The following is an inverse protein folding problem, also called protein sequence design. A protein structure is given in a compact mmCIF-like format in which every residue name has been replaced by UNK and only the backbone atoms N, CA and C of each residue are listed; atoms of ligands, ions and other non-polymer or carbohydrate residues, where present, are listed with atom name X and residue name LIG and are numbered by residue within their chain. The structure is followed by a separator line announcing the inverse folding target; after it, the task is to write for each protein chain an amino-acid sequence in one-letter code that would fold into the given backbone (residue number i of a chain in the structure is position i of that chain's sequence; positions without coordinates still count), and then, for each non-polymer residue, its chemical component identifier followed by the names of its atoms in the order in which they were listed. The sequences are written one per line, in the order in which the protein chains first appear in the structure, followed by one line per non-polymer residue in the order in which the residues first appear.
data_IF_490100248904
#
_entry.id   IF_490100248904
#
_cell.length_a   1.000
_cell.length_b   1.000
_cell.length_c   1.000
_cell.angle_alpha   90.00
_cell.angle_beta   90.00
_cell.angle_gamma   90.00
#
_symmetry.space_group_name_H-M   'P 1'
#
loop_
_entity.id
_entity.type
_entity.pdbx_description
1 polymer ?
#
# COMPACT_ATOMS: atom_id res chain seq x y z
N UNK A 1 -5.13 -29.84 7.57
CA UNK A 1 -4.24 -28.84 6.35
C UNK A 1 -4.72 -27.80 5.75
N UNK A 2 -5.91 -27.77 5.28
CA UNK A 2 -6.44 -26.25 4.67
C UNK A 2 -7.03 -25.47 5.62
N UNK A 3 -7.44 -26.19 6.53
CA UNK A 3 -8.20 -24.92 7.74
C UNK A 3 -7.18 -24.36 8.34
N UNK A 4 -5.71 -24.70 8.58
CA UNK A 4 -5.14 -24.20 9.67
C UNK A 4 -4.27 -23.22 8.83
N UNK A 5 -4.06 -23.18 7.15
CA UNK A 5 -3.50 -22.27 6.45
C UNK A 5 -4.77 -21.47 6.25
N UNK A 6 -5.90 -21.48 6.14
CA UNK A 6 -6.96 -20.76 6.16
C UNK A 6 -6.84 -19.65 6.77
N UNK A 7 -6.86 -20.40 8.30
CA UNK A 7 -6.89 -19.45 9.72
C UNK A 7 -5.62 -18.70 9.79
N UNK A 8 -4.68 -19.23 9.22
CA UNK A 8 -3.52 -17.94 9.29
C UNK A 8 -3.53 -17.24 8.27
N UNK A 9 -3.78 -17.57 7.22
CA UNK A 9 -4.34 -16.24 6.00
C UNK A 9 -4.82 -14.95 6.41
N UNK A 10 -5.63 -15.65 6.88
CA UNK A 10 -6.80 -14.90 7.29
C UNK A 10 -7.02 -14.00 8.30
N UNK A 11 -5.88 -14.73 9.56
CA UNK A 11 -5.35 -13.59 10.84
C UNK A 11 -4.44 -12.55 10.51
N UNK A 12 -3.43 -13.33 9.14
CA UNK A 12 -2.72 -12.34 8.44
C UNK A 12 -3.01 -11.05 7.91
N UNK A 13 -4.28 -11.47 7.25
CA UNK A 13 -4.91 -10.22 6.44
C UNK A 13 -5.69 -8.93 7.24
N UNK A 14 -6.46 -9.80 8.24
CA UNK A 14 -6.68 -9.18 9.43
C UNK A 14 -5.48 -8.30 10.73
N UNK A 15 -4.33 -8.44 10.46
CA UNK A 15 -3.67 -7.82 11.27
C UNK A 15 -3.00 -6.94 11.12
N UNK A 16 -2.93 -7.39 8.94
CA UNK A 16 -2.83 -5.95 8.19
C UNK A 16 -3.25 -4.90 7.71
N UNK A 17 -4.78 -5.09 8.23
CA UNK A 17 -5.83 -4.17 8.04
C UNK A 17 -5.48 -3.19 9.25
N UNK A 18 -5.68 -4.07 11.01
CA UNK A 18 -5.58 -3.41 11.84
C UNK A 18 -4.19 -2.85 12.00
N UNK A 19 -3.07 -3.06 11.39
CA UNK A 19 -1.86 -2.39 11.29
C UNK A 19 -1.75 -0.70 10.38
N UNK A 20 -2.61 -1.04 9.51
CA UNK A 20 -2.86 0.18 8.63
C UNK A 20 -3.76 1.19 8.89
N UNK A 21 -4.66 0.57 9.20
CA UNK A 21 -5.81 1.72 10.26
C UNK A 21 -5.71 1.88 11.36
N UNK A 22 -4.58 1.55 12.46
CA UNK A 22 -4.68 1.89 13.80
C UNK A 22 -4.68 3.14 13.95
N UNK A 23 -3.87 4.20 13.51
CA UNK A 23 -4.00 5.83 13.08
C UNK A 23 -5.33 6.29 13.26
N UNK A 24 -6.35 5.80 12.07
CA UNK A 24 -7.42 6.32 11.88
C UNK A 24 -8.57 6.05 13.11
N UNK A 25 -9.19 7.95 13.76
CA UNK A 25 -10.36 7.62 14.54
C UNK A 25 -11.80 6.84 13.56
N UNK A 26 -11.83 6.20 14.82
CA UNK A 26 -13.94 5.71 14.67
C UNK A 26 -13.19 4.24 13.81
N UNK A 27 -12.53 4.10 13.58
CA UNK A 27 -11.99 2.51 12.53
C UNK A 27 -11.12 1.11 13.39
N UNK A 28 -12.50 0.63 14.28
CA UNK A 28 -11.83 -0.54 14.32
C UNK A 28 -11.96 -2.12 13.75
N UNK A 29 -11.22 -2.61 13.33
CA UNK A 29 -11.41 -3.64 12.81
C UNK A 29 -10.69 -5.01 13.17
N UNK A 30 -12.10 -5.59 13.71
CA UNK A 30 -11.76 -6.67 14.46
C UNK A 30 -12.25 -8.51 13.83
N UNK A 31 -13.14 -7.79 12.79
CA UNK A 31 -13.80 -9.13 11.63
C UNK A 31 -13.82 -8.37 10.63
N UNK A 32 -13.96 -9.42 9.55
CA UNK A 32 -14.07 -9.41 8.09
C UNK A 32 -15.99 -9.12 8.02
N UNK A 33 -16.50 -8.60 8.90
CA UNK A 33 -18.36 -8.55 8.71
C UNK A 33 -18.82 -7.19 8.97
N UNK A 34 -18.85 -7.13 10.37
CA UNK A 34 -19.49 -5.95 10.87
C UNK A 34 -18.40 -5.00 10.57
N UNK A 35 -16.69 -5.09 11.13
CA UNK A 35 -16.12 -3.44 11.04
C UNK A 35 -16.16 -3.14 10.22
N UNK A 36 -16.83 -3.76 8.79
CA UNK A 36 -16.31 -3.05 7.61
C UNK A 36 -17.66 -2.20 7.55
N UNK A 37 -18.92 -2.54 7.91
CA UNK A 37 -20.33 -2.12 6.93
C UNK A 37 -20.07 -0.57 7.45
N UNK A 38 -19.85 -0.03 8.19
CA UNK A 38 -19.93 1.62 8.25
C UNK A 38 -19.12 2.55 7.63
N UNK A 39 -18.00 1.60 6.25
CA UNK A 39 -17.23 1.79 5.28
C UNK A 39 -15.95 2.57 5.13
N UNK A 40 -15.83 2.87 7.01
CA UNK A 40 -14.23 3.80 7.29
C UNK A 40 -13.32 2.86 7.32
N UNK A 41 -13.50 1.31 7.55
CA UNK A 41 -12.18 0.62 7.33
C UNK A 41 -11.64 0.61 5.68
N UNK A 42 -12.43 0.78 4.62
CA UNK A 42 -12.47 0.22 3.04
C UNK A 42 -11.12 2.56 2.83
N UNK A 43 -12.28 3.45 3.43
CA UNK A 43 -11.81 4.41 3.40
C UNK A 43 -9.84 4.60 4.00
N UNK A 44 -10.13 4.48 5.19
CA UNK A 44 -8.65 4.25 5.99
C UNK A 44 -7.53 3.55 4.92
N UNK A 45 -7.98 2.09 4.67
CA UNK A 45 -7.16 1.36 3.82
C UNK A 45 -6.47 2.53 2.45
N UNK A 46 -7.53 2.65 1.76
CA UNK A 46 -7.20 3.63 0.58
C UNK A 46 -6.35 4.98 1.14
N UNK A 47 -6.96 5.58 2.05
CA UNK A 47 -5.76 7.15 2.73
C UNK A 47 -4.82 6.73 3.00
N UNK A 48 -4.50 5.49 3.66
CA UNK A 48 -3.28 5.11 4.26
C UNK A 48 -1.88 4.82 3.41
N UNK A 49 -2.50 4.61 1.67
CA UNK A 49 -1.84 4.20 0.78
C UNK A 49 -1.50 5.12 -0.41
N UNK A 50 -2.92 6.24 -0.59
CA UNK A 50 -3.09 6.81 -1.51
C UNK A 50 -3.38 8.11 -0.41
N UNK A 51 -3.52 9.19 0.12
CA UNK A 51 -3.96 9.86 1.13
C UNK A 51 -4.08 10.80 0.25
N UNK A 52 -3.88 11.18 -1.12
CA UNK A 52 -4.40 12.00 -2.28
C UNK A 52 -6.09 11.79 -2.62
N UNK A 53 -6.16 10.43 -2.38
CA UNK A 53 -7.43 10.04 -3.31
C UNK A 53 -8.89 10.32 -2.39
N UNK A 54 -8.66 10.57 -1.08
CA UNK A 54 -9.95 10.56 -0.51
C UNK A 54 -9.60 11.56 0.89
N UNK A 55 -10.29 12.53 1.00
CA UNK A 55 -10.25 13.18 1.99
C UNK A 55 -11.13 12.57 3.34
N UNK A 56 -10.15 11.91 4.14
CA UNK A 56 -11.13 11.18 5.13
C UNK A 56 -11.54 11.93 6.23
N UNK A 57 -11.04 13.01 6.48
CA UNK A 57 -11.35 14.37 7.70
C UNK A 57 -12.88 14.27 7.23
N UNK A 58 -13.80 14.27 5.97
CA UNK A 58 -15.39 14.76 5.81
C UNK A 58 -16.09 13.49 5.93
N UNK A 59 -15.54 12.43 6.21
CA UNK A 59 -15.92 10.79 6.36
C UNK A 59 -16.71 11.04 8.04
N UNK A 60 -17.96 10.28 7.61
CA UNK A 60 -18.57 9.87 9.01
C UNK A 60 -19.03 9.13 9.26
N UNK A 61 -19.30 8.11 10.14
CA UNK A 61 -19.58 6.79 10.54
C UNK A 61 -21.18 6.49 10.40
N UNK A 62 -21.82 7.22 10.36
CA UNK A 62 -23.39 7.78 10.66
C UNK A 62 -23.78 7.65 8.91
N UNK A 63 -22.83 7.79 7.75
CA UNK A 63 -22.97 7.97 6.71
C UNK A 63 -22.08 7.19 5.76
N UNK A 64 -22.89 5.37 6.36
CA UNK A 64 -22.14 4.07 5.36
C UNK A 64 -22.37 4.14 4.30
N UNK A 65 -23.54 4.59 3.47
CA UNK A 65 -23.42 4.25 2.24
C UNK A 65 -22.43 5.33 1.47
N UNK A 66 -22.74 6.26 1.56
CA UNK A 66 -21.94 7.59 0.99
C UNK A 66 -20.24 6.88 1.14
N UNK A 67 -20.44 6.20 2.46
CA UNK A 67 -18.22 6.22 2.54
C UNK A 67 -18.12 4.78 1.80
N UNK A 68 -18.85 3.58 2.19
CA UNK A 68 -19.07 2.25 0.62
C UNK A 68 -18.61 3.03 -0.58
N UNK A 69 -19.58 3.18 -0.70
CA UNK A 69 -19.35 3.94 -2.68
C UNK A 69 -18.08 5.23 -2.41
N UNK A 70 -17.47 5.75 -2.06
CA UNK A 70 -16.57 6.71 -1.96
C UNK A 70 -15.15 5.86 -2.00
N UNK A 71 -15.60 4.38 -1.29
CA UNK A 71 -14.14 3.72 -1.31
C UNK A 71 -14.27 2.85 -2.76
N UNK A 72 -15.27 2.68 -2.81
CA UNK A 72 -15.41 1.31 -3.93
C UNK A 72 -15.83 2.31 -5.46
N UNK A 73 -15.67 3.42 -5.55
CA UNK A 73 -15.63 4.29 -6.66
C UNK A 73 -13.75 4.63 -6.67
N UNK A 74 -13.48 5.13 -6.06
CA UNK A 74 -11.75 5.17 -5.96
C UNK A 74 -11.24 4.07 -6.09
N UNK A 75 -11.66 2.54 -5.68
CA UNK A 75 -10.89 1.94 -6.05
C UNK A 75 -10.66 1.29 -7.08
N UNK A 76 -12.02 1.03 -7.75
CA UNK A 76 -11.76 1.03 -9.12
C UNK A 76 -11.69 1.75 -10.12
N UNK A 77 -11.32 3.32 -10.41
CA UNK A 77 -11.15 4.35 -10.91
C UNK A 77 -9.53 4.57 -10.89
N UNK A 78 -9.01 4.03 -9.70
CA UNK A 78 -7.61 4.63 -9.27
C UNK A 78 -6.71 3.74 -8.75
N UNK A 79 -7.33 2.41 -8.74
CA UNK A 79 -6.57 1.40 -8.12
C UNK A 79 -6.60 0.08 -9.08
N UNK A 80 -7.64 0.14 -9.97
CA UNK A 80 -7.86 -0.99 -10.71
C UNK A 80 -8.60 -2.10 -10.27
N UNK A 81 -9.22 -1.54 -8.89
CA UNK A 81 -10.06 -2.90 -8.27
C UNK A 81 -11.26 -2.69 -8.31
N UNK A 82 -12.20 -3.73 -9.14
CA UNK A 82 -13.32 -4.20 -9.42
C UNK A 82 -14.46 -3.80 -8.27
N UNK A 83 -15.67 -2.76 -8.62
CA UNK A 83 -16.49 -2.54 -7.57
C UNK A 83 -17.09 -4.84 -7.47
N UNK A 84 -16.55 -5.14 -6.09
CA UNK A 84 -16.94 -6.39 -6.33
C UNK A 84 -18.38 -6.63 -5.49
N UNK A 85 -18.44 -5.67 -4.38
CA UNK A 85 -19.29 -5.51 -3.17
C UNK A 85 -20.71 -4.25 -3.68
N UNK A 86 -22.21 -4.44 -3.19
CA UNK A 86 -22.58 -3.25 -3.56
C UNK A 86 -23.31 -2.60 -2.12
N UNK A 87 -22.89 -1.58 -2.41
CA UNK A 87 -23.04 -0.62 -1.01
C UNK A 87 -23.96 -0.91 -0.16
N UNK A 88 -25.22 -0.88 -0.95
CA UNK A 88 -26.92 -1.12 -0.28
C UNK A 88 -26.83 -2.53 0.23
N UNK A 89 -26.77 -3.52 -0.13
CA UNK A 89 -26.21 -5.12 0.39
C UNK A 89 -25.88 -4.54 1.65
N UNK A 90 -24.60 -4.10 1.56
CA UNK A 90 -24.07 -4.66 3.31
C UNK A 90 -24.50 -3.37 4.09
N UNK A 91 -24.90 -2.15 3.92
CA UNK A 91 -25.69 -1.56 4.75
C UNK A 91 -27.06 -1.98 4.80
N UNK A 92 -27.97 -2.53 4.05
CA UNK A 92 -28.98 -3.22 4.69
C UNK A 92 -29.18 -4.40 5.63
N UNK A 93 -27.83 -5.53 5.44
CA UNK A 93 -27.74 -6.78 6.07
C UNK A 93 -26.91 -6.21 7.28
N UNK A 94 -27.90 -7.36 8.82
CA UNK A 94 -27.39 -7.24 9.32
C UNK A 94 -26.18 -7.31 9.89
N UNK A 95 -25.31 -8.42 9.29
CA UNK A 95 -23.96 -8.77 9.27
C UNK A 95 -23.53 -9.47 7.80
N UNK A 96 -22.80 -8.54 7.13
CA UNK A 96 -22.38 -8.82 5.78
C UNK A 96 -21.47 -9.71 5.19
N UNK A 97 -21.70 -10.46 4.31
CA UNK A 97 -20.76 -11.37 4.33
C UNK A 97 -19.36 -11.73 4.32
N UNK A 98 -19.04 -12.60 5.33
CA UNK A 98 -17.43 -12.36 5.82
C UNK A 98 -16.58 -12.62 4.52
N UNK A 99 -17.02 -13.79 3.92
CA UNK A 99 -15.80 -14.18 2.52
C UNK A 99 -15.82 -13.33 1.33
N UNK A 100 -17.26 -12.32 1.13
CA UNK A 100 -17.14 -11.48 -0.08
C UNK A 100 -16.30 -10.47 0.77
N UNK A 101 -16.58 -9.76 1.98
CA UNK A 101 -16.02 -8.85 2.29
C UNK A 101 -14.07 -9.41 2.63
N UNK A 102 -13.73 -10.65 2.94
CA UNK A 102 -12.64 -10.80 3.01
C UNK A 102 -12.19 -10.88 1.33
N UNK A 103 -12.46 -11.13 0.37
CA UNK A 103 -12.48 -11.59 -0.78
C UNK A 103 -11.49 -9.70 -1.88
N UNK A 104 -13.01 -9.03 -0.78
CA UNK A 104 -12.51 -7.48 -1.39
C UNK A 104 -11.34 -7.18 -0.71
N UNK A 105 -11.31 -7.12 0.30
CA UNK A 105 -10.28 -6.66 1.39
C UNK A 105 -8.96 -7.27 0.54
N UNK A 106 -8.64 -8.55 0.18
CA UNK A 106 -7.72 -9.06 -0.51
C UNK A 106 -7.06 -8.34 -1.81
N UNK A 107 -7.93 -7.96 -2.52
CA UNK A 107 -8.01 -6.85 -3.89
C UNK A 107 -7.27 -5.77 -3.07
N UNK A 108 -7.30 -5.04 -2.21
CA UNK A 108 -6.44 -3.74 -1.94
C UNK A 108 -5.16 -4.66 -1.27
N UNK A 109 -4.99 -5.40 -0.69
CA UNK A 109 -4.00 -5.72 -0.29
C UNK A 109 -2.75 -6.46 -1.30
N UNK A 110 -3.43 -6.99 -2.52
CA UNK A 110 -2.83 -7.66 -3.70
C UNK A 110 -2.05 -6.03 -4.06
N UNK A 111 -2.78 -5.01 -4.70
CA UNK A 111 -2.72 -3.48 -5.15
C UNK A 111 -1.62 -2.72 -4.28
N UNK A 112 -1.69 -2.65 -2.93
CA UNK A 112 -1.26 -2.07 -2.61
C UNK A 112 0.28 -2.27 -2.20
N UNK A 113 0.01 -3.90 -1.82
CA UNK A 113 1.67 -4.99 -1.72
C UNK A 113 2.83 -4.48 -3.04
N UNK A 114 1.51 -5.07 -4.30
CA UNK A 114 2.23 -4.92 -5.10
C UNK A 114 3.25 -3.13 -5.90
N UNK A 115 2.70 -2.41 -5.40
CA UNK A 115 2.93 -1.51 -5.24
C UNK A 115 4.50 -0.92 -4.50
N UNK A 116 4.54 -1.69 -3.08
CA UNK A 116 5.09 -1.28 -2.37
C UNK A 116 6.37 -2.20 -2.48
N UNK A 117 6.36 -3.34 -3.21
CA UNK A 117 7.48 -4.46 -4.10
C UNK A 117 8.00 -3.60 -5.07
N UNK A 118 7.38 -3.13 -5.83
CA UNK A 118 8.14 -1.95 -7.17
C UNK A 118 8.95 -0.59 -6.02
N UNK A 119 8.23 0.08 -5.25
CA UNK A 119 8.91 0.99 -4.58
C UNK A 119 10.20 0.37 -4.23
N UNK A 120 10.47 -0.30 -3.19
CA UNK A 120 11.30 -0.98 -2.60
C UNK A 120 12.26 -1.56 -3.84
N UNK A 121 12.20 -2.15 -5.22
CA UNK A 121 12.96 -2.55 -5.97
C UNK A 121 13.68 -1.25 -6.91
N UNK A 122 12.85 0.08 -6.78
CA UNK A 122 13.25 1.10 -7.06
C UNK A 122 14.30 1.93 -6.54
N UNK A 123 14.29 1.92 -5.28
CA UNK A 123 15.10 2.15 -4.04
C UNK A 123 16.24 1.41 -4.26
N UNK A 124 16.92 0.03 -4.49
CA UNK A 124 17.44 -0.59 -4.80
C UNK A 124 18.34 -0.68 -6.35
N UNK A 125 17.82 -0.16 -6.91
CA UNK A 125 18.21 0.47 -8.46
C UNK A 125 19.10 1.58 -8.05
N UNK A 126 18.16 2.72 -7.25
CA UNK A 126 19.09 3.94 -7.23
C UNK A 126 19.79 4.11 -6.01
N UNK A 127 19.65 3.32 -5.48
CA UNK A 127 21.61 3.11 -4.26
C UNK A 127 22.49 2.56 -5.76
N UNK A 128 21.93 1.60 -6.15
CA UNK A 128 23.47 1.06 -6.52
C UNK A 128 24.23 1.62 -7.58
N UNK A 129 22.75 2.57 -8.38
CA UNK A 129 23.41 3.75 -9.71
C UNK A 129 23.81 4.93 -8.86
N UNK A 130 23.97 5.45 -8.09
CA UNK A 130 24.63 5.98 -6.71
C UNK A 130 25.98 5.85 -6.60
N UNK A 131 26.22 4.53 -6.10
CA UNK A 131 27.60 3.81 -5.88
C UNK A 131 28.79 3.89 -7.03
N UNK A 132 27.71 3.78 -8.50
CA UNK A 132 28.40 3.53 -10.05
C UNK A 132 28.63 4.60 -9.85
N UNK A 133 28.01 5.83 -9.85
CA UNK A 133 28.31 7.39 -10.49
C UNK A 133 29.68 7.72 -9.25
N UNK A 134 29.67 7.49 -7.99
CA UNK A 134 30.95 7.76 -6.77
C UNK A 134 32.06 6.53 -7.97
N UNK A 135 31.93 5.93 -8.09
CA UNK A 135 32.88 4.71 -8.96
C UNK A 135 33.59 5.54 -10.04
N UNK A 136 32.75 6.11 -10.74
CA UNK A 136 33.01 6.86 -12.00
C UNK A 136 33.69 7.90 -11.34
N UNK A 137 33.58 8.76 -10.98
CA UNK A 137 34.22 9.83 -10.14
C UNK A 137 35.74 9.64 -9.98
N UNK A 138 35.78 8.53 -9.02
CA UNK A 138 37.02 8.11 -7.98
C UNK A 138 38.12 7.84 -9.09
N UNK A 139 37.39 6.62 -10.52
CA UNK A 139 38.31 6.30 -11.37
C UNK A 139 38.75 7.63 -12.48
N UNK A 140 38.19 8.51 -13.07
CA UNK A 140 38.89 9.86 -13.54
C UNK A 140 39.41 10.86 -12.52
N UNK A 141 39.51 10.83 -11.40
CA UNK A 141 40.63 11.12 -10.20
C UNK A 141 41.62 10.95 -10.23
N UNK A 142 41.24 9.50 -10.14
CA UNK A 142 42.54 8.59 -10.13
C UNK A 142 43.56 8.34 -11.53
N UNK A 143 42.89 8.53 -12.35
CA UNK A 143 43.78 8.89 -14.09
C UNK A 143 43.88 10.36 -13.94
N UNK A 144 43.20 11.13 -13.51
CA UNK A 144 43.57 12.89 -13.86
C UNK A 144 45.16 12.36 -12.51
N UNK A 145 45.01 12.15 -11.57
CA UNK A 145 46.20 12.14 -10.70
C UNK A 145 47.31 11.44 -11.48
N UNK A 146 47.11 10.36 -11.91
CA UNK A 146 48.09 9.60 -12.06
C UNK A 146 48.76 10.18 -13.55
N UNK A 147 47.95 10.66 -14.78
CA UNK A 147 48.74 11.61 -15.51
C UNK A 147 49.48 12.46 -15.19
N UNK A 148 49.19 13.51 -14.10
CA UNK A 148 49.76 14.70 -13.89
C UNK A 148 50.89 14.21 -13.50
N UNK A 149 51.41 12.79 -12.39
CA UNK A 149 52.57 12.19 -11.84
C UNK A 149 53.50 12.05 -12.99
N UNK A 150 52.85 11.23 -13.78
CA UNK A 150 53.73 10.69 -14.76
C UNK A 150 54.23 11.44 -15.95
N UNK A 151 53.50 12.83 -16.00
CA UNK A 151 53.63 13.34 -16.96
C UNK A 151 54.75 14.76 -15.96
N UNK A 152 55.18 14.74 -14.86
CA UNK A 152 56.06 15.43 -13.31
C UNK A 152 57.48 14.75 -13.71
N UNK A 153 57.37 13.45 -13.73
CA UNK A 153 58.50 12.36 -14.08
C UNK A 153 58.97 12.43 -15.28
N UNK A 154 58.13 12.80 -16.01
CA UNK A 154 59.11 12.81 -17.78
C UNK A 154 59.47 13.95 -18.02
N UNK A 155 59.16 15.17 -16.97
CA UNK A 155 59.94 16.44 -16.84
C UNK A 155 60.76 16.46 -16.16
N UNK A 156 61.45 15.62 -15.06
CA UNK A 156 62.13 15.41 -14.01
C UNK A 156 63.42 14.89 -14.51
#
# INVERSE_FOLDING_TARGET
DISVEETSAKEGLLLWCQRKTAPYKNVNIQNFHISWKDGLGFCALIHRHRPELIDYGKLRKDDPLTNLNTAFDVAEKYLDIPKMLDAEDIVGTARPDEKAIMTYVSSFYHAFSGAQKAETAANRICKVLAVNQENEQLMEDYEKLASDLLEWIRRT
#
